data_IF_349640166041
#
_entry.id   IF_349640166041
#
_cell.length_a   1.000
_cell.length_b   1.000
_cell.length_c   1.000
_cell.angle_alpha   90.00
_cell.angle_beta   90.00
_cell.angle_gamma   90.00
#
_symmetry.space_group_name_H-M   'P 1'
#
loop_
_entity.id
_entity.type
_entity.pdbx_description
1 polymer ?
#
# COMPACT_ATOMS: atom_id res chain seq x y z
N UNK A 1 25.77 19.23 -20.56
CA UNK A 1 24.82 18.12 -20.50
C UNK A 1 24.47 17.98 -19.25
N UNK A 2 23.36 18.30 -18.51
CA UNK A 2 22.89 17.94 -17.54
C UNK A 2 21.50 16.59 -17.49
N UNK A 3 22.04 15.84 -16.74
CA UNK A 3 20.72 15.22 -15.42
C UNK A 3 20.55 13.78 -15.47
N UNK A 4 21.47 13.19 -14.45
CA UNK A 4 21.49 12.15 -14.17
C UNK A 4 21.31 12.07 -12.29
N UNK A 5 19.82 12.49 -12.44
CA UNK A 5 19.61 12.76 -10.81
C UNK A 5 18.82 11.31 -10.36
N UNK A 6 19.94 10.59 -10.47
CA UNK A 6 19.29 8.78 -9.80
C UNK A 6 19.46 9.57 -8.27
N UNK A 7 18.14 9.58 -7.79
CA UNK A 7 17.42 9.98 -6.51
C UNK A 7 18.27 9.04 -5.64
N UNK A 8 19.23 8.87 -4.88
CA UNK A 8 20.17 7.82 -3.74
C UNK A 8 18.73 7.50 -2.99
N UNK A 9 17.93 7.06 -2.97
CA UNK A 9 16.52 7.05 -2.10
C UNK A 9 17.37 5.83 -0.70
N UNK A 10 17.49 6.39 0.57
CA UNK A 10 18.20 6.01 1.15
C UNK A 10 17.21 4.94 1.99
N UNK A 11 17.85 3.89 2.37
CA UNK A 11 17.18 2.59 2.90
C UNK A 11 16.27 2.56 3.91
N UNK A 12 16.07 3.58 4.62
CA UNK A 12 15.02 4.25 5.16
C UNK A 12 13.56 4.51 4.65
N UNK A 13 13.97 5.14 3.67
CA UNK A 13 12.92 5.59 2.45
C UNK A 13 11.91 4.58 1.52
N UNK A 14 13.20 3.49 1.64
CA UNK A 14 12.55 1.80 0.83
C UNK A 14 11.73 1.37 1.87
N UNK A 15 12.45 1.59 3.18
CA UNK A 15 11.79 0.40 4.32
C UNK A 15 10.19 0.87 4.54
N UNK A 16 10.17 2.33 4.64
CA UNK A 16 8.57 3.41 4.41
C UNK A 16 7.46 3.35 3.28
N UNK A 17 8.71 2.81 2.20
CA UNK A 17 7.42 2.64 1.35
C UNK A 17 6.93 0.82 0.85
N UNK A 18 7.87 -0.03 1.66
CA UNK A 18 7.76 -0.99 1.77
C UNK A 18 6.64 -1.56 2.77
N UNK A 19 6.48 -0.62 4.09
CA UNK A 19 5.62 -0.90 5.55
C UNK A 19 4.16 0.07 4.57
N UNK A 20 4.26 0.77 4.02
CA UNK A 20 3.17 1.20 3.67
C UNK A 20 2.55 0.44 2.21
N UNK A 21 3.07 -0.33 1.92
CA UNK A 21 2.55 -1.02 0.87
C UNK A 21 1.73 -2.64 1.71
N UNK A 22 2.50 -3.14 2.43
CA UNK A 22 2.04 -3.79 3.46
C UNK A 22 1.05 -3.54 4.12
N UNK A 23 0.95 -2.33 4.60
CA UNK A 23 -0.63 -2.09 5.45
C UNK A 23 -1.20 -1.92 4.61
N UNK A 24 -1.51 -1.13 2.76
CA UNK A 24 -2.43 -0.78 2.40
C UNK A 24 -2.69 -2.64 2.02
N UNK A 25 -2.57 -3.33 2.01
CA UNK A 25 -2.80 -5.10 1.25
C UNK A 25 -3.49 -5.84 2.64
N UNK A 26 -2.85 -5.23 4.05
CA UNK A 26 -4.01 -5.71 4.94
C UNK A 26 -5.02 -5.12 5.58
N UNK A 27 -4.97 -3.66 4.85
CA UNK A 27 -6.50 -3.24 5.52
C UNK A 27 -7.41 -3.40 4.36
N UNK A 28 -6.74 -3.85 3.27
CA UNK A 28 -7.77 -4.59 2.43
C UNK A 28 -8.13 -5.44 2.57
N UNK A 29 -7.42 -6.49 2.90
CA UNK A 29 -7.73 -7.72 3.48
C UNK A 29 -8.56 -7.79 4.71
N UNK A 30 -8.51 -6.81 5.22
CA UNK A 30 -9.24 -6.61 6.71
C UNK A 30 -10.54 -5.96 6.69
N UNK A 31 -10.91 -5.69 5.08
CA UNK A 31 -12.27 -5.27 4.29
C UNK A 31 -12.68 -3.71 4.27
N UNK A 32 -11.30 -2.95 4.33
CA UNK A 32 -11.79 -1.48 4.13
C UNK A 32 -11.90 -1.73 2.66
N UNK A 33 -12.58 -0.41 2.06
CA UNK A 33 -12.52 0.50 0.92
C UNK A 33 -11.37 1.21 0.75
N UNK A 34 -11.36 1.05 -0.87
CA UNK A 34 -9.83 2.16 -1.06
C UNK A 34 -10.20 3.22 -0.61
N UNK A 35 -11.02 3.68 -0.73
CA UNK A 35 -11.41 5.32 -0.25
C UNK A 35 -11.28 5.38 1.36
N UNK A 36 -11.62 4.53 2.07
CA UNK A 36 -10.88 4.47 3.57
C UNK A 36 -9.79 4.68 3.88
N UNK A 37 -8.48 3.51 2.93
CA UNK A 37 -7.63 3.06 2.93
C UNK A 37 -6.68 4.75 2.50
N UNK A 38 -7.12 4.86 1.11
CA UNK A 38 -6.43 6.25 0.63
C UNK A 38 -6.63 7.29 2.33
N UNK A 39 -7.71 7.86 2.34
CA UNK A 39 -8.22 8.82 3.43
C UNK A 39 -7.39 8.69 5.13
N UNK A 40 -7.70 7.52 5.34
CA UNK A 40 -6.63 7.06 6.72
C UNK A 40 -5.15 6.76 6.33
N UNK A 41 -4.44 6.68 5.26
CA UNK A 41 -2.91 6.46 5.42
C UNK A 41 -2.46 8.33 4.41
N UNK A 42 -3.78 8.99 4.15
CA UNK A 42 -3.23 10.26 3.12
C UNK A 42 -2.52 10.34 1.96
N UNK A 43 -2.75 9.37 1.13
CA UNK A 43 -2.43 8.96 0.26
C UNK A 43 -3.12 8.98 -1.06
N UNK A 44 -2.76 9.14 -2.04
CA UNK A 44 -3.39 9.30 -3.62
C UNK A 44 -4.52 8.00 -3.62
N UNK A 45 -5.59 8.14 -4.34
CA UNK A 45 -6.20 6.72 -4.89
C UNK A 45 -5.12 5.95 -5.81
N UNK A 46 -4.28 7.07 -6.56
CA UNK A 46 -3.64 6.40 -7.78
C UNK A 46 -2.60 5.04 -7.25
N UNK A 47 -2.06 5.30 -6.02
CA UNK A 47 -1.06 5.01 -5.11
C UNK A 47 -1.69 3.37 -4.55
N UNK A 48 -2.70 4.04 -4.14
CA UNK A 48 -3.48 2.54 -3.54
C UNK A 48 -4.01 1.47 -4.39
N UNK A 49 -4.40 1.95 -5.73
CA UNK A 49 -4.50 1.24 -7.14
C UNK A 49 -3.65 0.45 -7.47
N UNK A 50 -2.37 1.41 -7.48
CA UNK A 50 -1.33 0.40 -8.11
C UNK A 50 -0.30 -0.47 -6.52
N UNK A 51 -0.97 -0.49 -5.42
CA UNK A 51 -0.50 -1.19 -4.41
C UNK A 51 -1.45 -2.15 -4.04
N UNK A 52 -2.50 -2.14 -4.54
CA UNK A 52 -3.84 -3.15 -5.04
C UNK A 52 -3.55 -4.29 -5.95
N UNK A 53 -2.86 -3.78 -7.39
CA UNK A 53 -2.80 -4.95 -8.55
C UNK A 53 -2.27 -6.08 -7.84
N UNK A 54 -3.48 -6.98 -8.68
CA UNK A 54 -3.19 -7.92 -8.34
C UNK A 54 -3.40 -9.02 -7.18
N UNK A 55 -4.25 -7.99 -5.92
CA UNK A 55 -3.91 -8.48 -4.58
C UNK A 55 -5.65 -8.85 -4.69
N UNK A 56 -5.88 -10.25 -4.36
CA UNK A 56 -7.31 -10.75 -3.57
C UNK A 56 -7.82 -10.05 -2.72
N UNK A 57 -8.88 -10.02 -1.97
CA UNK A 57 -9.18 -9.89 -0.90
C UNK A 57 -10.29 -10.97 -0.59
N UNK A 58 -8.66 -11.43 0.04
CA UNK A 58 -9.15 -13.13 0.94
C UNK A 58 -9.69 -12.52 2.19
N UNK A 59 -10.93 -12.37 2.40
CA UNK A 59 -11.68 -12.22 3.67
C UNK A 59 -10.90 -13.32 4.53
N UNK A 60 -10.54 -13.33 5.57
CA UNK A 60 -10.27 -14.11 6.76
C UNK A 60 -11.41 -15.03 6.77
N UNK A 61 -12.30 -15.70 6.41
CA UNK A 61 -13.67 -15.94 6.84
C UNK A 61 -13.17 -16.71 8.32
N UNK A 62 -13.79 -16.06 9.80
CA UNK A 62 -13.72 -16.35 10.86
C UNK A 62 -14.34 -18.15 10.71
N UNK A 63 -13.49 -19.11 11.32
CA UNK A 63 -14.54 -20.54 11.47
C UNK A 63 -14.86 -20.34 12.32
N UNK A 64 -16.58 -20.72 11.95
CA UNK A 64 -17.30 -20.79 13.10
C UNK A 64 -17.41 -21.70 14.09
N UNK A 65 -16.63 -21.38 15.34
CA UNK A 65 -16.67 -22.31 16.54
C UNK A 65 -18.15 -23.56 16.58
#
# INVERSE_FOLDING_TARGET
MAKATGKSITAEAQTLDLLRHLLVIELWRGGLSQDQIRKRLGISMNTVNAMLKGVSRTIKQEVPN
#
